data_IF_975377717295
#
_entry.id   IF_975377717295
#
_cell.length_a   1.000
_cell.length_b   1.000
_cell.length_c   1.000
_cell.angle_alpha   90.00
_cell.angle_beta   90.00
_cell.angle_gamma   90.00
#
_symmetry.space_group_name_H-M   'P 1'
#
loop_
_entity.id
_entity.type
_entity.pdbx_description
1 polymer ?
#
# COMPACT_ATOMS: atom_id res chain seq x y z
N UNK A 1 -1.01 -2.91 17.71
CA UNK A 1 -1.01 -2.92 18.96
C UNK A 1 -1.02 -3.52 19.81
N UNK A 2 0.26 -3.47 20.38
CA UNK A 2 1.37 -5.13 20.98
C UNK A 2 1.04 -4.68 22.40
N UNK A 3 0.79 -5.64 23.09
CA UNK A 3 -0.09 -5.17 24.10
C UNK A 3 1.67 -5.95 25.28
N UNK A 4 2.29 -4.89 25.59
CA UNK A 4 3.27 -5.21 27.24
C UNK A 4 2.77 -5.90 27.95
N UNK A 5 1.38 -6.54 28.34
CA UNK A 5 1.00 -7.42 29.22
C UNK A 5 1.10 -8.59 28.86
N UNK A 6 0.90 -8.92 27.30
CA UNK A 6 1.71 -10.21 26.45
C UNK A 6 2.04 -11.24 27.87
N UNK A 7 3.34 -11.14 28.39
CA UNK A 7 3.85 -12.05 29.65
C UNK A 7 3.08 -12.31 30.50
N UNK A 8 2.45 -10.88 30.74
CA UNK A 8 1.70 -11.11 32.21
C UNK A 8 -0.12 -12.15 32.08
N UNK A 9 -0.30 -11.96 30.49
CA UNK A 9 -1.84 -12.57 30.26
C UNK A 9 -1.25 -14.45 29.69
N UNK A 10 0.21 -14.56 29.25
CA UNK A 10 0.27 -15.84 29.35
C UNK A 10 0.73 -16.76 30.31
N UNK A 11 1.34 -15.96 31.43
CA UNK A 11 1.63 -16.21 33.39
C UNK A 11 0.33 -15.97 33.96
N UNK A 12 -0.76 -15.62 33.30
CA UNK A 12 -2.22 -16.21 33.92
C UNK A 12 -2.67 -17.19 33.75
N UNK A 13 -2.32 -17.71 32.22
CA UNK A 13 -3.05 -18.78 31.40
C UNK A 13 -2.88 -20.08 32.24
N UNK A 14 -0.95 -20.32 32.17
CA UNK A 14 -0.68 -20.99 32.23
C UNK A 14 -0.92 -21.43 34.12
N UNK A 15 -1.60 -20.94 34.85
CA UNK A 15 -1.79 -20.44 36.20
C UNK A 15 -3.41 -20.90 35.77
N UNK A 16 -4.03 -21.29 34.67
CA UNK A 16 -5.62 -21.68 34.65
C UNK A 16 -6.60 -20.38 35.10
N UNK A 17 -5.74 -19.50 35.40
CA UNK A 17 -6.68 -17.98 35.61
C UNK A 17 -7.88 -17.19 34.83
N UNK A 18 -6.83 -16.95 33.95
CA UNK A 18 -7.54 -16.77 32.40
C UNK A 18 -7.62 -17.69 31.32
N UNK A 19 -8.24 -17.61 30.12
CA UNK A 19 -8.09 -18.23 29.23
C UNK A 19 -8.38 -17.09 27.96
N UNK A 20 -7.90 -17.50 26.50
CA UNK A 20 -7.70 -16.38 25.75
C UNK A 20 -8.38 -17.18 24.37
N UNK A 21 -8.89 -16.43 23.92
CA UNK A 21 -9.67 -17.12 22.60
C UNK A 21 -9.29 -15.85 21.25
N UNK A 22 -10.07 -16.45 20.23
CA UNK A 22 -9.06 -15.28 18.98
C UNK A 22 -10.14 -15.66 18.47
N UNK A 23 -10.52 -14.02 17.80
CA UNK A 23 -11.93 -13.63 16.96
C UNK A 23 -11.38 -13.10 16.11
N UNK A 24 -11.95 -13.29 14.51
CA UNK A 24 -11.91 -12.49 13.49
C UNK A 24 -12.24 -10.95 13.80
N UNK A 25 -11.02 -10.15 13.75
CA UNK A 25 -11.27 -8.82 13.67
C UNK A 25 -11.61 -8.14 12.42
N UNK A 26 -12.96 -7.29 11.72
CA UNK A 26 -13.05 -6.67 10.77
C UNK A 26 -12.34 -5.39 10.37
N UNK A 27 -11.29 -5.12 11.08
CA UNK A 27 -10.34 -3.86 10.98
C UNK A 27 -9.33 -4.49 10.34
N UNK A 28 -9.40 -3.89 9.18
CA UNK A 28 -8.12 -3.40 8.83
C UNK A 28 -6.95 -2.50 8.67
N UNK A 29 -5.55 -3.03 8.87
CA UNK A 29 -4.06 -2.14 8.55
C UNK A 29 -3.48 -1.98 7.51
N UNK A 30 -3.20 -1.03 6.82
CA UNK A 30 -2.56 -0.67 5.56
C UNK A 30 -1.39 0.26 5.91
N UNK A 31 -0.80 0.43 4.60
CA UNK A 31 -0.08 1.22 4.00
C UNK A 31 -0.35 1.67 2.87
N UNK A 32 -0.81 3.34 3.01
CA UNK A 32 -0.95 3.69 1.62
C UNK A 32 0.03 4.75 0.99
N UNK A 33 0.02 4.71 -0.29
CA UNK A 33 0.95 5.87 -0.59
C UNK A 33 -0.32 7.17 -1.33
N UNK A 34 0.28 8.17 -1.17
CA UNK A 34 -0.28 9.44 -1.47
C UNK A 34 -0.05 9.48 -2.60
N UNK A 35 -0.77 9.53 -4.08
CA UNK A 35 -0.30 9.97 -5.81
C UNK A 35 0.36 11.48 -5.95
N UNK A 36 0.03 12.25 -5.20
CA UNK A 36 0.64 13.42 -5.51
C UNK A 36 0.93 14.06 -3.69
N UNK A 37 1.81 14.05 -3.18
CA UNK A 37 1.71 14.59 -1.63
C UNK A 37 2.43 16.25 -1.65
N UNK A 38 1.53 17.04 -0.95
CA UNK A 38 1.89 18.41 -0.83
C UNK A 38 3.08 18.65 -0.37
N UNK A 39 4.57 18.70 -0.97
CA UNK A 39 5.69 18.80 -0.15
C UNK A 39 5.93 20.25 0.59
N UNK A 40 5.23 21.48 0.20
CA UNK A 40 5.18 22.38 1.45
C UNK A 40 4.11 21.62 2.38
N UNK A 41 3.24 21.05 2.28
CA UNK A 41 2.76 20.69 3.25
C UNK A 41 3.47 20.05 4.12
N UNK A 42 3.82 18.96 3.70
CA UNK A 42 4.83 17.61 4.04
C UNK A 42 5.82 18.36 5.04
N UNK A 43 6.62 19.40 4.61
CA UNK A 43 7.74 20.24 5.04
C UNK A 43 7.32 20.94 6.30
N UNK A 44 5.70 21.62 6.43
CA UNK A 44 5.08 21.82 7.47
C UNK A 44 4.99 21.48 8.32
N UNK A 45 5.05 19.94 8.39
CA UNK A 45 4.66 19.29 9.54
C UNK A 45 5.76 18.47 10.18
N UNK A 46 7.24 18.39 9.19
CA UNK A 46 8.17 18.56 9.58
C UNK A 46 9.20 18.95 10.84
N UNK A 47 10.18 18.75 11.59
CA UNK A 47 11.08 19.51 12.18
C UNK A 47 11.97 20.06 11.33
N UNK A 48 12.41 21.72 11.63
CA UNK A 48 12.88 22.39 10.88
C UNK A 48 13.92 21.69 10.83
N UNK A 49 14.36 21.49 9.27
CA UNK A 49 16.24 21.28 8.90
C UNK A 49 15.91 19.67 8.52
N UNK A 50 14.44 19.36 8.46
CA UNK A 50 14.46 18.04 7.51
C UNK A 50 14.34 18.19 5.97
N UNK A 51 15.02 16.93 5.65
CA UNK A 51 14.91 17.04 3.87
C UNK A 51 14.38 16.55 3.23
N UNK A 52 13.32 16.89 2.25
CA UNK A 52 12.62 16.17 1.31
C UNK A 52 12.54 16.43 -0.14
N UNK A 53 13.01 16.31 -0.98
CA UNK A 53 13.67 15.74 -1.98
C UNK A 53 13.25 15.08 -2.93
N UNK A 54 12.12 14.34 -3.27
CA UNK A 54 11.34 13.41 -3.79
C UNK A 54 10.18 14.76 -4.48
N UNK A 55 9.83 14.57 -5.95
CA UNK A 55 8.83 15.41 -6.23
C UNK A 55 6.97 15.00 -5.33
N UNK A 56 6.12 15.62 -5.72
CA UNK A 56 4.89 15.55 -5.45
C UNK A 56 4.48 14.08 -5.79
N UNK A 57 4.64 14.22 -7.02
CA UNK A 57 4.33 12.72 -7.60
C UNK A 57 5.23 11.37 -7.57
N UNK A 58 6.10 11.55 -6.58
CA UNK A 58 6.97 10.72 -6.79
C UNK A 58 6.12 9.33 -6.55
N UNK A 59 5.20 8.80 -5.81
CA UNK A 59 4.92 7.59 -5.40
C UNK A 59 3.46 7.31 -6.68
N UNK A 60 3.46 8.40 -7.28
CA UNK A 60 2.46 8.00 -8.97
C UNK A 60 3.27 6.70 -9.86
N UNK A 61 4.61 6.56 -9.37
CA UNK A 61 5.29 6.34 -10.47
C UNK A 61 4.97 4.29 -9.90
N UNK A 62 5.00 3.71 -11.05
CA UNK A 62 4.41 1.81 -10.29
C UNK A 62 5.97 1.17 -9.98
N UNK A 63 7.04 2.20 -10.63
CA UNK A 63 8.10 1.21 -10.76
C UNK A 63 8.70 1.51 -8.70
N UNK A 64 8.65 2.81 -8.63
CA UNK A 64 8.81 3.37 -7.29
C UNK A 64 7.85 2.63 -6.60
N UNK A 65 6.29 2.47 -6.66
CA UNK A 65 5.56 1.67 -5.68
C UNK A 65 5.35 0.30 -5.21
N UNK A 66 6.04 -0.09 -6.60
CA UNK A 66 6.05 -1.73 -6.38
C UNK A 66 7.50 -2.17 -5.96
N UNK A 67 8.59 -1.53 -6.01
CA UNK A 67 9.66 -1.62 -5.67
C UNK A 67 9.68 -1.49 -3.77
N UNK A 68 8.71 -0.35 -3.22
CA UNK A 68 8.51 0.06 -2.35
C UNK A 68 7.72 -1.09 -1.61
N UNK A 69 6.61 -1.90 -2.26
CA UNK A 69 5.71 -2.80 -1.41
C UNK A 69 6.27 -4.29 -1.70
N UNK A 70 7.59 -4.37 -2.79
CA UNK A 70 8.21 -5.66 -2.57
C UNK A 70 9.11 -5.33 -1.24
N UNK A 71 9.71 -4.28 -0.79
CA UNK A 71 11.19 -3.99 -0.02
C UNK A 71 10.07 -4.26 1.78
N UNK A 72 8.83 -4.69 1.62
CA UNK A 72 8.26 -4.88 2.50
C UNK A 72 9.04 -6.17 3.31
N UNK A 73 9.24 -6.17 4.69
CA UNK A 73 9.80 -7.48 5.10
C UNK A 73 8.62 -8.42 5.53
N UNK A 74 7.73 -8.65 4.94
CA UNK A 74 6.39 -9.63 5.12
C UNK A 74 6.67 -10.91 6.30
N UNK A 75 7.47 -11.32 6.46
CA UNK A 75 7.78 -13.09 7.14
C UNK A 75 8.48 -12.57 8.65
N UNK A 76 9.42 -11.32 8.58
CA UNK A 76 10.07 -10.90 9.52
C UNK A 76 9.30 -10.10 10.39
N UNK A 77 8.18 -9.09 10.01
CA UNK A 77 7.22 -8.44 10.51
C UNK A 77 5.98 -9.78 10.62
N UNK A 78 5.87 -10.88 10.13
CA UNK A 78 4.67 -11.38 10.86
C UNK A 78 5.16 -12.47 11.66
N UNK A 79 6.71 -12.74 11.52
CA UNK A 79 6.96 -13.69 12.95
C UNK A 79 7.71 -13.87 13.95
N UNK A 80 8.09 -12.25 13.81
CA UNK A 80 8.92 -11.61 14.95
C UNK A 80 8.03 -9.90 15.24
N UNK A 81 7.77 -9.23 14.65
CA UNK A 81 7.15 -7.91 15.04
C UNK A 81 5.53 -8.30 15.31
N UNK A 82 5.28 -8.42 14.27
CA UNK A 82 3.76 -9.01 14.64
C UNK A 82 3.40 -10.28 15.72
N UNK A 83 4.26 -10.53 16.39
CA UNK A 83 4.52 -11.97 17.03
C UNK A 83 5.22 -11.81 18.32
N UNK A 84 4.32 -11.68 19.75
CA UNK A 84 5.13 -11.60 20.70
C UNK A 84 4.59 -13.30 22.06
N UNK A 85 5.49 -13.62 22.47
CA UNK A 85 5.84 -14.65 23.18
C UNK A 85 4.58 -15.72 22.66
N UNK A 86 4.76 -16.12 21.21
CA UNK A 86 4.70 -16.88 20.13
C UNK A 86 2.36 -16.93 20.25
N UNK A 87 2.03 -15.42 20.65
CA UNK A 87 1.00 -14.94 20.38
C UNK A 87 0.87 -14.17 18.99
N UNK A 88 0.54 -14.16 17.69
CA UNK A 88 0.45 -13.37 16.66
C UNK A 88 -1.05 -12.47 16.79
N UNK A 89 -0.49 -11.52 16.59
CA UNK A 89 -1.47 -9.95 16.73
C UNK A 89 -1.69 -9.87 14.84
N UNK A 90 -1.33 -9.64 14.21
CA UNK A 90 -1.57 -9.65 13.02
C UNK A 90 -1.04 -10.40 11.82
N UNK A 91 -1.61 -10.69 10.89
CA UNK A 91 -1.69 -11.60 9.90
C UNK A 91 -1.97 -10.71 8.27
N UNK A 92 -1.22 -11.34 7.63
CA UNK A 92 -1.30 -10.83 5.85
C UNK A 92 -2.24 -11.69 5.45
N UNK A 93 -3.16 -11.03 4.86
CA UNK A 93 -4.74 -11.70 4.19
C UNK A 93 -4.29 -10.86 2.62
N UNK A 94 -3.56 -10.28 2.05
CA UNK A 94 -3.15 -9.78 1.09
C UNK A 94 -4.15 -8.84 0.20
N UNK A 95 -5.04 -8.01 0.62
CA UNK A 95 -6.22 -7.24 0.29
C UNK A 95 -7.05 -6.80 1.27
N UNK A 96 -8.30 -6.12 1.03
CA UNK A 96 -8.92 -4.80 1.84
C UNK A 96 -9.93 -5.87 2.64
N UNK A 97 -10.29 -6.64 1.86
CA UNK A 97 -11.64 -7.88 2.57
C UNK A 97 -11.44 -8.77 3.62
N UNK A 98 -11.22 -8.46 4.86
CA UNK A 98 -10.39 -9.48 6.13
C UNK A 98 -11.17 -10.91 5.71
N UNK A 99 -10.42 -12.01 5.87
CA UNK A 99 -10.66 -13.28 5.71
C UNK A 99 -11.93 -13.52 6.53
N UNK A 100 -12.82 -14.62 6.21
CA UNK A 100 -13.99 -14.43 6.38
C UNK A 100 -14.88 -13.70 6.12
N UNK A 101 -15.09 -12.68 5.73
CA UNK A 101 -15.79 -12.38 4.96
C UNK A 101 -16.48 -12.68 3.58
N UNK A 102 -17.58 -12.27 3.42
CA UNK A 102 -18.17 -12.79 1.99
C UNK A 102 -18.04 -12.10 1.29
N UNK A 103 -17.24 -12.83 -0.13
CA UNK A 103 -16.56 -12.84 -1.06
C UNK A 103 -15.13 -12.67 -1.04
N UNK A 104 -14.53 -13.25 0.09
CA UNK A 104 -12.98 -13.63 0.32
C UNK A 104 -12.72 -14.75 -0.76
N UNK A 105 -11.71 -14.60 -1.33
CA UNK A 105 -11.55 -15.48 -2.28
C UNK A 105 -9.84 -15.21 -2.41
N UNK A 106 -9.23 -15.76 -1.32
CA UNK A 106 -7.60 -16.25 -0.90
C UNK A 106 -6.37 -16.58 -1.95
N UNK A 107 -7.11 -17.64 -3.00
CA UNK A 107 -6.88 -17.76 -4.03
C UNK A 107 -6.33 -16.98 -5.11
N UNK A 108 -7.46 -16.06 -5.38
CA UNK A 108 -7.14 -14.72 -6.04
C UNK A 108 -6.37 -13.66 -5.75
N UNK A 109 -5.66 -13.75 -4.66
CA UNK A 109 -4.49 -12.08 -4.38
C UNK A 109 -3.57 -12.80 -4.22
N UNK A 110 -2.77 -12.40 -5.13
CA UNK A 110 -1.44 -12.63 -5.50
C UNK A 110 -0.65 -11.28 -4.84
N UNK A 111 -0.05 -11.60 -3.39
CA UNK A 111 0.53 -10.78 -2.85
C UNK A 111 1.78 -11.19 -2.38
N UNK A 112 3.00 -9.65 -2.75
CA UNK A 112 4.57 -10.49 -2.25
C UNK A 112 4.32 -11.03 -0.09
N UNK A 113 4.88 -12.40 -0.16
CA UNK A 113 4.91 -13.10 0.75
C UNK A 113 6.53 -12.96 0.86
N UNK A 114 7.29 -13.11 2.24
CA UNK A 114 8.29 -13.11 2.52
C UNK A 114 8.99 -11.99 3.26
N UNK A 115 11.02 -12.40 3.16
CA UNK A 115 11.36 -11.27 3.45
C UNK A 115 12.11 -10.65 1.85
N UNK A 116 12.43 -9.77 1.69
CA UNK A 116 12.48 -8.95 0.67
C UNK A 116 13.72 -9.64 -0.39
N UNK A 117 13.57 -9.90 -1.84
CA UNK A 117 15.08 -10.40 -2.12
C UNK A 117 15.80 -9.26 -3.02
N UNK A 118 16.60 -9.71 -2.77
CA UNK A 118 17.49 -8.23 -3.38
C UNK A 118 18.74 -9.42 -4.79
N UNK A 119 18.01 -10.27 -5.35
CA UNK A 119 18.79 -10.61 -6.38
C UNK A 119 17.52 -10.16 -7.54
N UNK A 120 18.40 -8.83 -8.22
CA UNK A 120 17.13 -8.28 -9.45
C UNK A 120 17.07 -9.24 -10.07
N UNK A 121 17.52 -10.50 -10.12
CA UNK A 121 17.26 -11.65 -11.76
C UNK A 121 15.75 -12.07 -11.40
N UNK A 122 15.37 -12.47 -9.91
CA UNK A 122 13.89 -12.57 -9.90
C UNK A 122 12.87 -11.62 -9.76
N UNK A 123 12.23 -12.19 -10.69
CA UNK A 123 11.02 -11.53 -11.32
C UNK A 123 10.10 -11.11 -10.26
N UNK A 124 9.82 -9.55 -10.54
CA UNK A 124 8.68 -9.20 -9.11
C UNK A 124 9.20 -8.78 -7.93
N UNK A 125 11.14 -8.90 -7.55
CA UNK A 125 11.16 -8.94 -6.39
C UNK A 125 10.94 -7.52 -6.06
N UNK A 126 12.18 -7.01 -5.14
CA UNK A 126 11.96 -5.69 -4.89
C UNK A 126 13.12 -4.88 -5.68
N UNK A 127 14.66 -5.67 -5.89
CA UNK A 127 15.77 -5.44 -6.42
C UNK A 127 15.06 -5.67 -8.01
N UNK A 128 14.51 -6.30 -8.39
CA UNK A 128 14.14 -6.43 -9.98
C UNK A 128 13.07 -5.12 -10.02
N UNK A 129 11.76 -4.61 -9.63
CA UNK A 129 11.43 -3.51 -10.04
C UNK A 129 12.69 -2.26 -9.76
N UNK A 130 13.25 -2.49 -8.76
CA UNK A 130 14.60 -1.37 -8.85
C UNK A 130 15.14 -1.42 -10.04
N UNK A 131 16.05 -2.62 -10.59
CA UNK A 131 16.91 -2.72 -11.92
C UNK A 131 15.53 -2.46 -13.13
N UNK A 132 14.64 -2.88 -13.14
CA UNK A 132 13.86 -2.11 -14.37
C UNK A 132 13.43 -0.26 -13.86
N UNK A 133 12.92 -0.17 -12.88
CA UNK A 133 12.67 1.41 -12.69
C UNK A 133 13.43 2.31 -12.83
N UNK A 134 15.39 1.91 -13.08
CA UNK A 134 16.70 2.52 -13.49
C UNK A 134 17.03 2.25 -15.24
N UNK A 135 16.47 1.58 -15.65
CA UNK A 135 17.01 0.84 -16.65
C UNK A 135 16.43 1.44 -17.82
N UNK A 136 16.64 2.48 -19.17
CA UNK A 136 16.11 3.37 -19.92
C UNK A 136 15.07 2.56 -20.96
N UNK A 137 15.66 1.47 -21.17
CA UNK A 137 15.05 0.29 -22.01
C UNK A 137 13.71 -0.49 -20.91
N UNK A 138 13.34 -0.74 -19.93
CA UNK A 138 12.34 -1.06 -19.41
C UNK A 138 11.38 -0.46 -19.84
N UNK A 139 9.91 -1.27 -19.83
CA UNK A 139 8.31 -0.54 -20.25
C UNK A 139 7.76 -0.02 -18.68
N UNK A 140 8.95 -0.35 -17.32
CA UNK A 140 8.75 0.51 -16.68
C UNK A 140 9.88 1.20 -15.78
N UNK A 141 10.60 1.83 -17.12
CA UNK A 141 11.26 3.21 -16.72
C UNK A 141 11.07 3.95 -15.95
N UNK A 142 10.80 4.48 -14.86
CA UNK A 142 11.35 5.83 -14.14
C UNK A 142 11.96 6.55 -13.92
N UNK A 143 11.72 7.91 -14.31
CA UNK A 143 12.92 9.23 -14.61
C UNK A 143 13.16 9.38 -13.30
N UNK A 144 12.00 9.32 -12.24
CA UNK A 144 12.09 9.38 -11.35
C UNK A 144 13.12 8.12 -10.23
N UNK A 145 13.02 7.16 -9.86
CA UNK A 145 13.99 6.32 -9.71
C UNK A 145 15.64 6.84 -9.97
N UNK A 146 15.39 6.34 -11.81
CA UNK A 146 16.90 6.97 -12.36
C UNK A 146 17.54 8.04 -11.81
N UNK A 147 17.09 9.22 -11.38
CA UNK A 147 17.21 10.39 -10.65
C UNK A 147 18.13 9.96 -9.17
N UNK A 148 17.84 9.00 -8.73
CA UNK A 148 17.97 8.57 -7.15
C UNK A 148 19.36 8.07 -7.07
N UNK A 149 20.41 8.82 -6.65
CA UNK A 149 21.80 7.92 -6.64
C UNK A 149 22.48 7.80 -5.28
N UNK A 150 23.26 6.76 -4.67
CA UNK A 150 24.15 7.22 -3.55
C UNK A 150 24.93 8.47 -2.98
N UNK A 151 25.03 8.83 -4.63
CA UNK A 151 25.73 10.45 -4.61
C UNK A 151 24.68 11.51 -4.17
N UNK A 152 23.32 11.46 -4.58
CA UNK A 152 22.25 12.31 -4.57
C UNK A 152 21.19 11.83 -4.09
N UNK A 153 20.93 10.92 -3.05
CA UNK A 153 19.51 9.75 -2.39
C UNK A 153 18.44 10.73 -2.51
N UNK A 154 17.33 10.13 -2.90
CA UNK A 154 16.29 9.98 -2.88
C UNK A 154 15.58 10.47 -1.24
N UNK A 155 15.51 11.43 -0.29
CA UNK A 155 14.78 11.09 0.93
C UNK A 155 13.94 11.77 0.85
N UNK A 156 12.63 11.06 2.50
CA UNK A 156 11.44 11.32 2.17
C UNK A 156 10.81 10.79 3.89
N UNK A 157 10.30 10.96 4.54
CA UNK A 157 9.83 10.60 5.63
C UNK A 157 8.87 9.57 5.29
N UNK A 158 8.77 8.05 5.95
CA UNK A 158 7.92 7.28 5.81
C UNK A 158 6.63 7.97 7.46
N UNK A 159 5.46 7.59 7.48
CA UNK A 159 4.73 8.65 8.16
C UNK A 159 4.26 7.39 9.02
N UNK A 160 4.80 7.14 10.42
CA UNK A 160 4.69 6.30 11.37
C UNK A 160 3.20 6.81 12.33
N UNK A 161 3.19 6.02 13.51
CA UNK A 161 2.04 6.82 14.67
C UNK A 161 3.06 6.89 15.90
N UNK A 162 2.54 7.73 16.02
CA UNK A 162 2.90 8.26 17.83
C UNK A 162 2.38 7.46 18.68
N UNK A 163 3.74 6.36 19.40
CA UNK A 163 3.38 5.51 20.38
C UNK A 163 2.83 4.49 19.84
N UNK A 164 3.55 3.91 19.28
CA UNK A 164 3.15 2.70 18.36
C UNK A 164 4.98 1.69 17.98
N UNK A 165 5.18 1.42 19.11
CA UNK A 165 6.68 1.11 18.98
C UNK A 165 7.33 -0.31 18.33
N UNK A 166 6.23 -1.38 18.11
CA UNK A 166 6.22 -1.93 17.10
C UNK A 166 6.19 -1.64 15.64
N UNK A 167 5.40 -0.95 15.19
CA UNK A 167 5.36 0.15 14.41
C UNK A 167 6.64 0.68 13.81
N UNK A 168 7.01 1.36 14.57
CA UNK A 168 8.39 2.02 14.70
C UNK A 168 9.65 1.20 14.41
N UNK A 169 9.58 -0.49 14.96
CA UNK A 169 10.78 -1.56 14.75
C UNK A 169 10.49 -2.01 13.36
N UNK A 170 9.46 -1.37 12.86
CA UNK A 170 9.18 -2.42 11.45
C UNK A 170 9.18 -1.79 10.51
N UNK A 171 9.41 -0.55 10.58
CA UNK A 171 9.70 0.93 9.59
C UNK A 171 11.16 0.99 9.80
N UNK A 172 12.02 0.54 10.69
CA UNK A 172 13.57 0.57 10.81
C UNK A 172 13.92 -0.39 10.01
N UNK A 173 13.98 -1.52 10.13
CA UNK A 173 13.24 -2.58 9.48
C UNK A 173 13.34 -2.75 8.06
N UNK A 174 12.21 -1.75 7.06
CA UNK A 174 11.58 -1.20 5.77
C UNK A 174 12.75 -0.65 5.20
N UNK A 175 13.08 0.32 6.32
CA UNK A 175 14.18 1.58 5.81
C UNK A 175 15.22 0.71 5.59
N UNK A 176 15.94 -0.09 6.28
CA UNK A 176 17.04 -1.06 6.37
C UNK A 176 17.04 -1.60 4.76
N UNK A 177 15.66 -2.23 4.60
CA UNK A 177 15.69 -3.22 3.42
C UNK A 177 15.99 -2.29 2.20
N UNK A 178 15.04 -1.06 2.41
CA UNK A 178 15.14 -0.33 0.94
C UNK A 178 16.34 0.05 0.76
N UNK A 179 17.36 0.67 1.79
CA UNK A 179 18.81 1.18 1.42
C UNK A 179 19.33 -0.17 0.72
N UNK A 180 19.73 -1.38 1.62
CA UNK A 180 19.90 -2.08 1.00
C UNK A 180 20.22 -2.78 -0.58
N UNK A 181 18.23 -2.52 -1.10
CA UNK A 181 18.25 -2.79 -2.40
C UNK A 181 18.84 -2.01 -3.42
N UNK A 182 18.52 -0.91 -2.99
CA UNK A 182 19.13 0.75 -3.93
C UNK A 182 20.28 0.64 -3.71
N UNK A 183 21.33 0.31 -2.84
CA UNK A 183 22.40 0.61 -2.83
C UNK A 183 22.88 2.00 -1.99
N UNK A 184 21.67 2.65 -1.18
CA UNK A 184 21.53 3.76 -0.57
C UNK A 184 21.40 4.98 -1.46
N UNK A 185 20.82 4.57 -2.63
CA UNK A 185 20.09 5.45 -3.80
C UNK A 185 18.34 6.21 -3.21
N UNK A 186 17.75 5.44 -2.36
CA UNK A 186 17.04 5.65 -1.89
C UNK A 186 16.70 5.37 -0.21
N UNK A 187 17.08 6.78 0.46
CA UNK A 187 16.93 6.87 1.90
C UNK A 187 15.91 7.37 2.62
N UNK A 188 15.00 6.82 2.70
CA UNK A 188 13.96 6.92 3.71
C UNK A 188 13.98 7.31 5.22
N UNK A 189 13.57 8.01 5.86
CA UNK A 189 13.45 7.85 7.15
C UNK A 189 12.00 7.71 7.62
N UNK A 190 11.96 7.41 8.81
CA UNK A 190 10.66 7.17 9.84
C UNK A 190 10.42 8.67 10.18
N UNK A 191 8.93 9.09 10.41
CA UNK A 191 8.57 10.35 11.14
C UNK A 191 7.19 9.96 11.94
N UNK A 192 6.92 10.07 12.92
CA UNK A 192 5.80 10.00 13.95
C UNK A 192 4.76 10.72 14.19
N UNK A 193 3.56 10.96 13.59
CA UNK A 193 2.98 12.14 13.90
C UNK A 193 1.89 11.33 14.91
N UNK A 194 0.53 12.07 15.19
CA UNK A 194 -0.54 11.77 15.89
C UNK A 194 -1.56 10.72 15.38
N UNK A 195 -2.53 9.49 15.88
CA UNK A 195 -3.37 9.28 15.02
C UNK A 195 -4.02 10.20 14.26
N UNK A 196 -4.88 11.13 15.17
CA UNK A 196 -5.74 12.03 14.72
C UNK A 196 -5.25 12.56 13.55
N UNK A 197 -3.78 13.42 13.87
CA UNK A 197 -3.01 13.88 12.14
C UNK A 197 -3.13 13.20 11.21
N UNK A 198 -2.43 11.68 11.22
CA UNK A 198 -2.44 10.75 10.33
C UNK A 198 -4.33 10.53 9.79
N UNK A 199 -4.91 10.67 10.28
CA UNK A 199 -6.35 10.51 10.14
C UNK A 199 -6.47 12.15 9.46
N UNK A 200 -6.90 12.92 9.52
CA UNK A 200 -7.25 14.30 9.19
C UNK A 200 -6.05 14.52 8.06
N UNK A 201 -4.80 13.84 7.55
CA UNK A 201 -3.60 14.56 6.49
C UNK A 201 -4.51 13.39 5.38
N UNK A 202 -4.54 12.26 5.96
CA UNK A 202 -5.15 11.22 4.67
C UNK A 202 -6.59 10.74 4.23
N UNK A 203 -7.59 11.70 4.70
CA UNK A 203 -9.05 11.59 4.18
C UNK A 203 -9.49 12.66 4.15
N UNK A 204 -9.01 13.83 5.01
CA UNK A 204 -9.83 15.22 5.51
C UNK A 204 -8.94 16.38 4.50
N UNK A 205 -8.12 15.72 3.52
CA UNK A 205 -7.07 16.83 2.71
C UNK A 205 -8.19 16.37 0.76
N UNK A 206 -7.45 17.79 0.42
CA UNK A 206 -8.49 18.27 -0.70
C UNK A 206 -7.33 17.37 -1.61
N UNK A 207 -7.81 16.63 -2.87
CA UNK A 207 -6.53 15.98 -3.78
C UNK A 207 -5.58 16.53 -4.00
N UNK A 208 -4.33 16.26 -3.87
CA UNK A 208 -3.07 16.87 -4.27
C UNK A 208 -2.41 17.80 -2.80
N UNK A 209 -3.28 17.53 -1.72
CA UNK A 209 -2.87 18.55 -0.61
C UNK A 209 -2.47 17.81 0.51
N UNK A 210 -2.58 16.62 0.32
CA UNK A 210 -2.20 16.11 1.82
C UNK A 210 -0.86 16.19 2.30
N UNK A 211 -0.34 16.12 3.24
CA UNK A 211 0.66 16.27 4.00
C UNK A 211 1.48 14.85 4.23
N UNK A 212 0.92 14.06 4.10
CA UNK A 212 1.39 12.52 4.20
C UNK A 212 1.92 11.70 2.76
N UNK A 213 2.87 10.60 2.54
CA UNK A 213 3.31 10.51 1.50
C UNK A 213 3.08 8.67 1.72
N UNK A 214 3.62 8.44 1.83
CA UNK A 214 3.98 6.82 2.74
C UNK A 214 3.43 6.82 4.13
N UNK A 215 2.07 6.39 4.65
CA UNK A 215 1.47 6.50 5.97
C UNK A 215 0.81 4.99 5.96
N UNK A 216 0.93 4.78 7.91
CA UNK A 216 -0.34 3.55 7.91
C UNK A 216 -1.30 4.35 8.50
N UNK A 217 -2.25 3.43 8.52
CA UNK A 217 -3.58 3.80 8.76
C UNK A 217 -4.42 2.16 8.92
N UNK A 218 -5.41 2.63 9.52
CA UNK A 218 -6.20 1.01 9.72
C UNK A 218 -7.62 2.01 9.52
N UNK A 219 -8.54 1.22 9.17
CA UNK A 219 -9.74 0.80 8.78
C UNK A 219 -10.94 0.05 9.17
N UNK A 220 -12.05 0.27 9.86
CA UNK A 220 -12.96 -0.67 10.83
C UNK A 220 -14.39 -0.06 10.30
N UNK A 221 -14.92 -1.14 9.73
CA UNK A 221 -16.07 -0.68 8.66
C UNK A 221 -17.65 -0.80 9.40
N UNK A 222 -17.91 0.20 8.65
CA UNK A 222 -19.49 0.20 9.24
C UNK A 222 -20.47 -0.39 9.24
N UNK A 223 -20.51 -1.27 8.65
CA UNK A 223 -21.58 -2.66 8.43
C UNK A 223 -19.75 -4.01 8.36
N UNK A 224 -20.42 -5.35 8.36
CA UNK A 224 -20.02 -6.46 7.71
C UNK A 224 -20.15 -6.40 7.27
N UNK A 225 -20.30 -5.90 5.71
CA UNK A 225 -19.96 -6.63 4.66
C UNK A 225 -18.93 -6.11 3.46
N UNK A 226 -18.30 -6.96 2.58
CA UNK A 226 -16.91 -6.44 1.61
C UNK A 226 -16.99 -4.97 1.25
N UNK A 227 -18.43 -4.61 0.67
CA UNK A 227 -18.42 -3.50 0.01
C UNK A 227 -17.78 -2.43 1.08
N UNK A 228 -17.93 -2.14 2.47
CA UNK A 228 -17.28 -1.33 3.09
C UNK A 228 -15.93 -1.16 3.06
N UNK A 229 -15.12 -2.03 3.16
CA UNK A 229 -13.84 -2.27 3.04
C UNK A 229 -13.60 -2.03 1.74
N UNK A 230 -14.10 -2.43 0.95
CA UNK A 230 -13.52 -2.31 -0.95
C UNK A 230 -14.24 -0.85 -1.46
N UNK A 231 -14.72 0.07 -1.05
CA UNK A 231 -15.46 1.05 -1.51
C UNK A 231 -14.41 2.27 -0.57
N UNK A 232 -14.16 1.72 0.59
CA UNK A 232 -13.31 2.81 1.12
C UNK A 232 -11.55 3.09 0.40
N UNK A 233 -11.53 2.04 0.16
CA UNK A 233 -10.05 1.88 -0.32
C UNK A 233 -9.75 1.91 -1.69
N UNK A 234 -10.64 1.76 -2.66
CA UNK A 234 -10.28 1.70 -4.16
C UNK A 234 -11.32 2.48 -4.92
N UNK A 235 -12.66 2.24 -4.95
CA UNK A 235 -13.85 3.24 -5.65
C UNK A 235 -13.05 4.67 -5.60
N UNK A 236 -12.89 5.35 -7.02
CA UNK A 236 -12.65 6.96 -7.06
C UNK A 236 -13.21 7.39 -6.13
N UNK A 237 -12.61 8.65 -5.49
CA UNK A 237 -12.73 9.63 -4.58
C UNK A 237 -13.69 9.14 -3.40
N UNK A 238 -13.23 7.87 -3.07
CA UNK A 238 -13.66 7.51 -1.24
C UNK A 238 -12.87 7.90 -0.66
N UNK A 239 -13.30 7.66 0.69
CA UNK A 239 -12.09 8.17 1.88
C UNK A 239 -10.72 7.91 2.04
N UNK A 240 -9.99 6.84 1.38
CA UNK A 240 -8.94 6.79 1.27
C UNK A 240 -8.18 7.08 -0.09
N UNK A 241 -8.82 6.95 -1.40
CA UNK A 241 -8.54 7.82 -2.71
C UNK A 241 -8.73 8.85 -3.21
N UNK A 242 -9.32 9.81 -2.56
CA UNK A 242 -9.78 11.06 -2.49
C UNK A 242 -8.47 11.98 -2.17
N UNK A 243 -8.07 11.96 -0.84
CA UNK A 243 -7.46 12.60 -0.07
C UNK A 243 -5.76 12.09 -0.80
N UNK A 244 -5.85 11.18 -1.36
CA UNK A 244 -4.65 10.62 -2.03
C UNK A 244 -4.26 10.70 -3.87
N UNK A 245 -5.35 11.78 -4.15
CA UNK A 245 -6.05 12.13 -5.36
C UNK A 245 -5.27 11.34 -6.43
N UNK A 246 -6.19 9.88 -6.27
CA UNK A 246 -5.56 8.71 -6.99
C UNK A 246 -6.19 8.51 -8.12
N UNK A 247 -7.75 9.15 -8.68
CA UNK A 247 -8.42 9.49 -9.81
C UNK A 247 -7.66 10.43 -10.17
N UNK A 248 -6.89 11.85 -10.25
CA UNK A 248 -6.68 12.59 -10.68
C UNK A 248 -5.29 12.70 -11.01
N UNK A 249 -4.65 11.61 -9.83
CA UNK A 249 -3.32 11.18 -10.34
C UNK A 249 -2.93 10.18 -11.76
N UNK A 250 -4.14 9.17 -12.13
CA UNK A 250 -4.30 8.28 -13.00
C UNK A 250 -4.85 8.67 -14.56
N UNK A 251 -5.22 10.24 -14.03
CA UNK A 251 -5.83 10.50 -15.33
C UNK A 251 -4.40 11.47 -15.70
N UNK A 252 -3.55 11.94 -15.60
CA UNK A 252 -2.81 12.57 -16.51
C UNK A 252 -2.13 11.45 -17.65
N UNK A 253 -1.29 12.31 -18.22
CA UNK A 253 -1.33 11.64 -19.94
C UNK A 253 -0.06 10.78 -19.41
N UNK A 254 1.22 11.07 -18.66
CA UNK A 254 1.90 10.41 -18.06
C UNK A 254 1.67 8.55 -17.84
N UNK A 255 0.68 8.37 -17.27
CA UNK A 255 -0.38 6.93 -16.75
C UNK A 255 -1.56 7.07 -17.50
N UNK A 256 -2.20 7.67 -18.90
CA UNK A 256 -2.95 7.67 -18.96
C UNK A 256 -3.63 7.28 -20.95
N UNK A 257 -1.70 6.65 -20.98
CA UNK A 257 -1.87 6.68 -22.71
C UNK A 257 -2.89 5.98 -23.67
N UNK A 258 -3.42 6.71 -24.34
CA UNK A 258 -4.52 6.16 -25.37
C UNK A 258 -3.82 4.98 -25.96
N UNK A 259 -2.70 4.43 -26.34
CA UNK A 259 -1.58 3.84 -27.26
C UNK A 259 -1.85 2.35 -26.32
N UNK A 260 -2.47 2.40 -24.75
CA UNK A 260 -2.93 0.99 -24.35
C UNK A 260 -4.07 0.21 -24.12
N UNK A 261 -4.36 0.76 -25.36
CA UNK A 261 -5.77 0.15 -25.94
C UNK A 261 -6.76 0.19 -25.14
N UNK A 262 -8.19 -0.61 -25.73
CA UNK A 262 -9.45 -0.70 -25.48
C UNK A 262 -9.89 0.67 -25.19
N UNK A 263 -10.49 1.27 -25.67
CA UNK A 263 -11.29 3.14 -25.90
C UNK A 263 -12.90 2.73 -24.98
N UNK A 264 -13.33 1.66 -25.09
CA UNK A 264 -14.51 1.52 -24.49
C UNK A 264 -13.91 0.14 -22.98
N UNK A 265 -13.95 0.99 -21.69
CA UNK A 265 -13.33 0.43 -20.31
C UNK A 265 -14.62 -0.81 -19.66
N UNK A 266 -16.04 -0.18 -20.48
CA UNK A 266 -16.84 -0.92 -19.68
C UNK A 266 -17.29 -2.36 -20.31
N UNK A 267 -16.20 -3.00 -21.53
CA UNK A 267 -16.07 -4.04 -21.97
C UNK A 267 -15.76 -4.95 -21.24
N UNK A 268 -15.99 -6.44 -21.81
CA UNK A 268 -15.74 -7.53 -20.97
C UNK A 268 -14.21 -7.53 -21.52
N UNK A 269 -13.87 -7.25 -22.77
CA UNK A 269 -12.06 -7.77 -23.11
C UNK A 269 -11.31 -6.71 -22.67
N UNK A 270 -12.03 -5.70 -22.19
CA UNK A 270 -11.10 -4.60 -21.30
C UNK A 270 -10.74 -5.16 -20.29
N UNK A 271 -11.68 -5.76 -19.31
CA UNK A 271 -11.16 -5.78 -17.96
C UNK A 271 -10.88 -7.14 -18.36
N UNK A 272 -11.04 -8.50 -18.91
CA UNK A 272 -10.09 -9.94 -19.17
C UNK A 272 -9.05 -9.35 -19.95
N UNK A 273 -8.42 -8.62 -20.36
CA UNK A 273 -6.94 -7.96 -21.08
C UNK A 273 -6.49 -7.20 -20.01
N UNK A 274 -6.68 -6.22 -18.81
CA UNK A 274 -5.84 -5.67 -17.67
C UNK A 274 -6.03 -7.07 -16.53
N UNK A 275 -6.90 -8.09 -16.16
CA UNK A 275 -6.57 -8.95 -15.68
C UNK A 275 -5.63 -9.56 -15.63
N UNK A 276 -5.51 -10.35 -16.84
CA UNK A 276 -4.65 -11.51 -17.26
C UNK A 276 -3.62 -10.80 -17.54
N UNK A 277 -2.72 -9.41 -17.38
CA UNK A 277 -1.56 -8.61 -17.51
C UNK A 277 -0.67 -9.20 -16.57
N UNK A 278 0.39 -9.87 -16.32
CA UNK A 278 1.38 -9.91 -15.28
C UNK A 278 1.64 -8.93 -14.56
N UNK A 279 2.23 -7.46 -15.10
CA UNK A 279 2.44 -6.23 -15.02
C UNK A 279 2.11 -5.17 -15.44
N UNK A 280 1.53 -4.27 -15.20
CA UNK A 280 0.99 -3.40 -15.65
C UNK A 280 1.97 -2.05 -16.08
N UNK A 281 2.19 -1.61 -17.54
CA UNK A 281 3.21 -0.78 -17.45
C UNK A 281 2.85 0.53 -16.99
N UNK A 282 4.02 1.63 -16.76
CA UNK A 282 3.38 2.32 -16.32
C UNK A 282 2.61 3.28 -16.87
N UNK A 283 2.79 3.94 -18.29
CA UNK A 283 1.70 4.72 -19.18
C UNK A 283 0.16 4.22 -19.51
N UNK A 284 0.05 2.96 -18.39
CA UNK A 284 -1.33 2.50 -19.17
C UNK A 284 -1.67 2.31 -17.73
N UNK A 285 -1.35 2.77 -16.69
CA UNK A 285 -1.95 2.95 -15.28
C UNK A 285 -3.41 3.21 -15.20
N UNK A 286 -3.64 4.52 -15.66
CA UNK A 286 -4.80 5.19 -15.69
C UNK A 286 -6.00 4.36 -16.62
N UNK A 287 -5.82 3.96 -17.81
CA UNK A 287 -6.72 3.34 -18.72
C UNK A 287 -7.07 2.01 -18.14
N UNK A 288 -6.69 1.11 -17.22
CA UNK A 288 -6.81 -0.06 -16.03
C UNK A 288 -7.61 0.75 -15.00
N UNK A 289 -7.29 1.69 -14.62
CA UNK A 289 -7.88 1.99 -13.35
C UNK A 289 -9.23 2.22 -14.17
N UNK A 290 -9.33 2.97 -15.14
CA UNK A 290 -10.93 3.60 -15.60
C UNK A 290 -11.95 2.21 -16.15
N UNK A 291 -11.24 1.09 -16.63
CA UNK A 291 -11.65 -0.23 -16.55
C UNK A 291 -11.92 -0.64 -15.08
N UNK A 292 -11.56 -0.89 -14.51
CA UNK A 292 -11.51 -1.15 -13.14
C UNK A 292 -12.67 -0.25 -12.16
N UNK A 293 -12.81 0.74 -12.59
CA UNK A 293 -14.07 1.31 -11.89
C UNK A 293 -15.21 1.46 -12.45
N UNK A 294 -15.19 1.25 -13.86
CA UNK A 294 -16.55 0.95 -14.67
C UNK A 294 -17.15 -0.24 -14.36
N UNK A 295 -16.39 -1.70 -14.35
CA UNK A 295 -16.79 -2.42 -14.03
C UNK A 295 -17.49 -2.49 -12.53
N UNK A 296 -16.88 -1.94 -11.35
CA UNK A 296 -16.91 -1.55 -9.71
C UNK A 296 -18.54 -0.84 -9.80
N UNK A 297 -18.84 -0.15 -10.70
CA UNK A 297 -19.62 0.54 -10.50
C UNK A 297 -20.92 -0.22 -11.57
N UNK A 298 -20.51 -1.64 -12.77
CA UNK A 298 -21.35 -2.33 -13.07
C UNK A 298 -22.09 -3.25 -12.38
N UNK A 299 -20.87 -4.09 -11.29
CA UNK A 299 -21.49 -4.67 -10.02
C UNK A 299 -22.12 -3.85 -9.27
N UNK A 300 -21.90 -2.84 -9.09
CA UNK A 300 -23.18 -2.44 -8.17
C UNK A 300 -24.68 -2.59 -8.34
N UNK A 301 -24.78 -2.21 -9.77
CA UNK A 301 -25.88 -2.61 -10.34
C UNK A 301 -26.69 -3.82 -10.90
N UNK A 302 -25.64 -5.17 -11.04
CA UNK A 302 -26.20 -6.32 -10.89
C UNK A 302 -27.12 -6.91 -10.08
N UNK A 303 -28.18 -7.26 -10.40
CA UNK A 303 -29.34 -7.99 -9.27
C UNK A 303 -28.91 -9.44 -8.79
N UNK A 304 -28.55 -8.71 -7.61
CA UNK A 304 -28.35 -10.11 -6.71
C UNK A 304 -28.61 -11.86 -7.50
N UNK A 305 -27.23 -11.45 -8.44
CA UNK A 305 -27.37 -13.21 -8.54
C UNK A 305 -26.35 -13.83 -7.99
N UNK A 306 -26.63 -15.46 -7.18
CA UNK A 306 -25.43 -15.97 -6.34
C UNK A 306 -23.63 -15.96 -6.04
N UNK A 307 -23.79 -15.41 -6.98
CA UNK A 307 -22.26 -14.75 -7.47
C UNK A 307 -22.13 -13.34 -7.46
N UNK A 308 -22.26 -12.08 -6.54
CA UNK A 308 -21.20 -10.91 -6.57
C UNK A 308 -20.61 -11.10 -7.22
N UNK A 309 -19.55 -10.82 -8.67
CA UNK A 309 -18.50 -10.94 -9.22
C UNK A 309 -18.19 -9.71 -9.22
N UNK A 310 -16.81 -9.62 -7.74
CA UNK A 310 -15.76 -8.97 -7.76
C UNK A 310 -15.15 -10.14 -8.01
N UNK A 311 -14.84 -10.22 -9.37
CA UNK A 311 -13.46 -10.69 -10.45
C UNK A 311 -12.46 -9.93 -10.87
N UNK A 312 -11.29 -10.05 -9.27
CA UNK A 312 -9.86 -10.15 -9.96
C UNK A 312 -9.54 -9.32 -11.19
N UNK A 313 -8.73 -8.38 -10.87
CA UNK A 313 -7.32 -8.15 -10.33
C UNK A 313 -6.73 -7.07 -10.09
#
# INVERSE_FOLDING_TARGET
MYSTHTPTLLALTSQGKVQYTTFPTQSIFFFAFDMNVSISGLLGILPSGDIVNVPSTFFSDVAVRQMMVHAWPYATYQNTIATVDGVQYGFQYGGVIPQFMGNYYPTNISWPSGNPITNPSVVGSAAWWWAQGTNLSSPYFSKLLAACTSANPCIYPIIGQLGNPGLDDALTLYISEIEQITGGAVQPYSYDITFTDAVVYSVSSEPGHSPVNLFTLGWIPDYPDPSNNFAAMYQPNATYTTGTALYQAWSLPAFNNASCGYSDYSSWAALSHWANIGYLPQDCQGVAYQTLSAWSITALHEPDLTQRTLDYN
#
